data_IF_870608379887
#
_entry.id   IF_870608379887
#
_cell.length_a   1.000
_cell.length_b   1.000
_cell.length_c   1.000
_cell.angle_alpha   90.00
_cell.angle_beta   90.00
_cell.angle_gamma   90.00
#
_symmetry.space_group_name_H-M   'P 1'
#
loop_
_entity.id
_entity.type
_entity.pdbx_description
1 polymer ?
#
# COMPACT_ATOMS: atom_id res chain seq x y z
N UNK A 1 -4.65 -13.24 11.83
CA UNK A 1 -4.17 -11.93 10.80
C UNK A 1 -2.88 -11.40 11.22
N UNK A 2 -1.80 -11.65 9.72
CA UNK A 2 -0.57 -11.31 9.84
C UNK A 2 -0.61 -9.78 10.33
N UNK A 3 0.12 -9.74 11.45
CA UNK A 3 0.03 -8.42 12.47
C UNK A 3 1.97 -7.84 11.94
N UNK A 4 1.63 -6.67 10.99
CA UNK A 4 2.67 -6.28 10.20
C UNK A 4 3.31 -5.20 11.60
N UNK A 5 4.87 -5.43 11.65
CA UNK A 5 5.11 -4.38 12.78
C UNK A 5 6.33 -3.59 12.41
N UNK A 6 6.88 -2.89 12.78
CA UNK A 6 8.28 -2.14 12.55
C UNK A 6 9.52 -3.21 12.25
N UNK A 7 9.24 -4.16 12.84
CA UNK A 7 10.47 -5.44 13.06
C UNK A 7 10.69 -6.40 11.55
N UNK A 8 9.59 -6.52 10.90
CA UNK A 8 8.86 -7.39 10.19
C UNK A 8 8.20 -6.32 9.06
N UNK A 9 8.52 -5.23 8.66
CA UNK A 9 7.79 -4.55 7.86
C UNK A 9 8.44 -4.79 6.10
N UNK A 10 9.73 -4.23 6.56
CA UNK A 10 10.66 -4.61 4.94
C UNK A 10 10.19 -6.16 4.29
N UNK A 11 10.34 -6.89 5.05
CA UNK A 11 10.04 -8.41 4.47
C UNK A 11 8.46 -8.29 4.31
N UNK A 12 7.76 -7.56 4.87
CA UNK A 12 6.48 -7.82 4.38
C UNK A 12 6.19 -6.81 3.08
N UNK A 13 6.59 -5.88 3.02
CA UNK A 13 6.53 -4.99 1.90
C UNK A 13 7.39 -5.58 0.64
N UNK A 14 8.58 -6.26 1.03
CA UNK A 14 9.35 -7.12 -0.32
C UNK A 14 8.94 -8.34 -0.71
N UNK A 15 7.53 -8.85 0.08
CA UNK A 15 6.74 -9.79 -0.25
C UNK A 15 5.39 -10.26 -0.45
N UNK A 16 4.96 -8.82 -0.61
CA UNK A 16 3.48 -8.56 -0.69
C UNK A 16 3.61 -8.82 -2.53
N UNK A 17 2.50 -9.03 -2.88
CA UNK A 17 2.24 -8.96 -4.23
C UNK A 17 1.75 -7.23 -4.31
N UNK A 18 1.14 -7.04 -3.51
CA UNK A 18 0.64 -5.63 -2.96
C UNK A 18 0.61 -5.53 -1.97
N UNK A 19 1.40 -4.19 -1.07
CA UNK A 19 1.44 -3.08 0.04
C UNK A 19 0.44 -2.07 0.03
N UNK A 20 -0.26 -1.51 0.77
CA UNK A 20 -1.07 -0.18 0.84
C UNK A 20 -1.18 -0.09 2.64
N UNK A 21 -0.36 1.06 2.47
CA UNK A 21 -0.57 2.17 3.89
C UNK A 21 -1.43 2.67 3.57
N UNK A 22 -2.32 2.92 4.37
CA UNK A 22 -3.47 3.82 4.62
C UNK A 22 -3.64 4.37 5.53
N UNK A 23 -4.69 5.25 5.89
CA UNK A 23 -5.53 5.75 6.84
C UNK A 23 -6.99 5.81 6.80
N UNK A 24 -7.78 5.45 8.06
CA UNK A 24 -9.62 5.47 7.34
C UNK A 24 -10.24 6.52 6.88
N UNK A 25 -9.33 7.42 7.57
CA UNK A 25 -10.16 8.99 7.17
C UNK A 25 -9.71 9.62 5.71
N UNK A 26 -8.50 8.96 4.94
CA UNK A 26 -7.78 9.78 4.30
C UNK A 26 -9.02 9.50 2.90
N UNK A 27 -8.94 10.41 2.29
CA UNK A 27 -9.67 10.55 1.02
C UNK A 27 -9.11 9.75 -0.35
N UNK A 28 -7.78 9.87 -0.03
CA UNK A 28 -7.32 9.81 -1.40
C UNK A 28 -6.69 7.87 -1.15
N UNK A 29 -6.72 7.49 0.47
CA UNK A 29 -6.59 5.69 0.62
C UNK A 29 -7.95 5.51 -0.09
N UNK A 30 -9.12 5.87 0.25
CA UNK A 30 -10.21 5.35 -0.57
C UNK A 30 -10.71 5.39 -1.78
N UNK A 31 -9.95 6.35 -2.65
CA UNK A 31 -9.49 5.96 -4.19
C UNK A 31 -8.51 5.11 -4.15
N UNK A 32 -7.80 4.92 -3.81
CA UNK A 32 -6.71 4.44 -4.32
C UNK A 32 -7.07 2.84 -4.37
N UNK A 33 -8.19 2.11 -2.85
CA UNK A 33 -8.58 1.45 -2.68
C UNK A 33 -9.59 0.75 -3.61
N UNK A 34 -10.38 1.87 -3.75
CA UNK A 34 -11.70 1.15 -4.68
C UNK A 34 -10.77 0.84 -6.46
N UNK A 35 -9.64 1.95 -7.00
CA UNK A 35 -9.03 1.43 -7.72
C UNK A 35 -8.85 0.34 -7.99
N UNK A 36 -8.06 0.01 -6.72
CA UNK A 36 -7.49 -1.72 -6.79
C UNK A 36 -8.62 -2.49 -6.55
N UNK A 37 -9.53 -2.40 -6.03
CA UNK A 37 -11.01 -2.93 -6.10
C UNK A 37 -11.70 -3.41 -7.50
N UNK A 38 -11.27 -2.21 -8.12
CA UNK A 38 -11.89 -2.64 -10.35
C UNK A 38 -11.10 -3.63 -10.86
N UNK A 39 -9.65 -3.74 -10.15
CA UNK A 39 -9.12 -4.61 -10.91
C UNK A 39 -9.43 -6.25 -10.26
N UNK A 40 -10.41 -6.00 -9.34
CA UNK A 40 -10.83 -7.27 -8.62
C UNK A 40 -9.84 -7.39 -7.42
N UNK A 41 -8.94 -7.01 -6.76
CA UNK A 41 -7.91 -6.63 -5.45
C UNK A 41 -8.47 -6.28 -4.32
N UNK A 42 -8.82 -6.77 -3.45
CA UNK A 42 -9.17 -6.71 -1.83
C UNK A 42 -8.18 -6.98 -0.70
N UNK A 43 -8.81 -6.70 0.17
CA UNK A 43 -7.86 -7.03 1.65
C UNK A 43 -7.65 -8.96 1.86
N UNK A 44 -9.24 -9.54 0.46
CA UNK A 44 -8.94 -10.40 0.63
C UNK A 44 -7.93 -11.24 -0.06
N UNK A 45 -7.96 -10.58 -0.82
CA UNK A 45 -6.86 -11.41 -1.98
C UNK A 45 -5.35 -11.99 -1.49
N UNK A 46 -5.31 -12.84 -2.09
CA UNK A 46 -3.76 -13.33 -1.69
C UNK A 46 -2.62 -12.91 -1.82
N UNK A 47 -1.53 -12.73 -0.95
CA UNK A 47 -0.56 -11.66 -1.21
C UNK A 47 -0.87 -10.30 -1.09
N UNK A 48 -2.10 -9.91 -1.09
CA UNK A 48 -2.27 -7.97 -0.45
C UNK A 48 -2.63 -8.06 0.75
N UNK A 49 -1.65 -6.83 0.86
CA UNK A 49 -1.86 -6.36 2.81
C UNK A 49 -1.66 -5.03 2.81
N UNK A 50 -2.92 -4.34 3.48
CA UNK A 50 -3.69 -3.45 3.80
C UNK A 50 -3.41 -2.99 5.14
N UNK A 51 -2.62 -2.11 5.23
CA UNK A 51 -2.82 -1.28 6.44
C UNK A 51 -3.07 -0.04 7.02
N UNK A 52 -4.53 -0.47 7.63
CA UNK A 52 -4.94 1.07 8.56
C UNK A 52 -4.10 1.77 9.55
N UNK A 53 -2.99 2.31 9.26
CA UNK A 53 -2.13 3.02 10.15
C UNK A 53 -2.91 3.81 11.34
N UNK A 54 -4.05 4.17 11.38
CA UNK A 54 -4.76 5.07 12.26
C UNK A 54 -5.17 4.46 13.22
N UNK A 55 -5.45 2.64 13.15
CA UNK A 55 -6.05 1.96 14.03
C UNK A 55 -4.83 0.63 14.49
N UNK A 56 -3.53 1.13 14.42
CA UNK A 56 -2.58 0.59 14.14
C UNK A 56 -1.76 1.03 15.61
N UNK A 57 -2.25 0.62 16.82
CA UNK A 57 -0.98 0.99 17.88
C UNK A 57 0.42 1.64 17.49
N UNK A 58 1.23 0.65 16.79
CA UNK A 58 2.58 0.79 16.22
C UNK A 58 2.79 1.20 14.89
N UNK A 59 1.45 2.25 14.51
CA UNK A 59 0.90 2.66 12.82
C UNK A 59 2.11 4.12 12.80
N UNK A 60 2.05 4.80 13.65
CA UNK A 60 3.06 6.16 13.45
C UNK A 60 4.51 5.53 13.23
N UNK A 61 5.25 4.24 14.07
CA UNK A 61 6.42 3.97 14.04
C UNK A 61 6.70 3.02 12.12
N UNK A 62 5.79 2.98 12.37
CA UNK A 62 5.58 1.85 10.97
C UNK A 62 5.26 2.99 10.12
N UNK A 63 4.96 3.96 9.92
CA UNK A 63 4.60 5.24 8.90
C UNK A 63 6.42 5.49 8.73
N UNK A 64 6.71 6.05 9.84
CA UNK A 64 8.32 6.34 10.02
C UNK A 64 9.18 5.57 9.27
N UNK A 65 8.99 4.06 10.05
CA UNK A 65 10.02 3.31 8.43
C UNK A 65 9.49 3.26 7.10
N UNK A 66 8.24 3.22 6.81
CA UNK A 66 8.07 3.07 5.62
C UNK A 66 8.49 4.67 5.31
N UNK A 67 8.63 5.63 5.43
CA UNK A 67 9.62 6.89 4.68
C UNK A 67 11.21 6.80 4.85
N UNK A 68 11.98 5.55 6.21
CA UNK A 68 13.20 5.58 5.68
C UNK A 68 13.25 4.49 4.39
N UNK A 69 12.47 3.64 4.04
CA UNK A 69 12.40 2.94 2.49
C UNK A 69 12.05 3.89 1.65
N UNK A 70 10.80 4.23 1.36
CA UNK A 70 10.61 4.86 0.16
C UNK A 70 10.83 6.25 0.40
N UNK A 71 11.39 7.61 1.18
CA UNK A 71 11.14 8.76 0.83
C UNK A 71 9.68 9.11 1.08
N UNK A 72 8.48 8.62 1.29
CA UNK A 72 7.21 9.05 1.41
C UNK A 72 6.85 9.27 2.54
N UNK A 73 6.29 10.44 3.35
CA UNK A 73 5.90 10.58 4.19
C UNK A 73 4.04 10.52 4.55
N UNK A 74 3.61 10.45 3.36
CA UNK A 74 2.01 10.41 3.15
C UNK A 74 1.73 9.19 2.99
N UNK A 75 -0.03 9.07 2.96
CA UNK A 75 -0.47 7.96 2.68
C UNK A 75 -1.30 8.67 1.86
N UNK A 76 -1.78 7.45 0.68
CA UNK A 76 -1.84 5.96 0.93
C UNK A 76 -0.15 6.41 0.31
N UNK A 77 0.86 5.07 1.00
CA UNK A 77 1.83 4.60 0.41
C UNK A 77 2.27 3.07 0.04
N UNK A 78 2.18 3.27 -1.28
CA UNK A 78 1.62 1.88 -2.36
C UNK A 78 2.81 1.00 -3.09
N UNK A 79 3.17 -0.04 -2.97
CA UNK A 79 4.31 -0.63 -3.08
C UNK A 79 3.26 -2.13 -4.16
N UNK A 80 4.30 -2.24 -5.18
CA UNK A 80 3.54 -3.58 -5.98
C UNK A 80 5.09 -4.44 -6.12
N UNK A 81 4.55 -5.52 -5.93
CA UNK A 81 5.85 -6.40 -6.22
C UNK A 81 7.17 -6.36 -5.54
N UNK A 82 6.65 -6.06 -3.99
CA UNK A 82 8.15 -5.01 -3.60
C UNK A 82 8.93 -3.63 -3.62
N UNK A 83 8.18 -3.36 -5.62
CA UNK A 83 8.98 -1.60 -5.54
C UNK A 83 7.82 -0.65 -5.34
N UNK A 84 8.61 0.40 -4.66
CA UNK A 84 7.97 1.44 -4.44
C UNK A 84 7.30 1.79 -5.24
N UNK A 85 5.70 2.41 -5.83
CA UNK A 85 4.78 3.36 -6.93
C UNK A 85 4.47 4.33 -6.45
N UNK A 86 4.26 4.92 -4.80
CA UNK A 86 3.92 6.57 -4.48
C UNK A 86 2.97 6.36 -3.94
N UNK A 87 1.94 7.13 -4.14
CA UNK A 87 0.49 7.96 -3.77
C UNK A 87 -0.99 7.23 -4.58
N UNK A 88 -1.75 8.00 -4.09
CA UNK A 88 -2.92 7.89 -4.86
C UNK A 88 -2.60 8.20 -6.52
N UNK A 89 -2.21 9.46 -6.61
CA UNK A 89 -1.21 10.15 -7.82
C UNK A 89 -0.80 9.20 -8.87
N UNK A 90 0.31 8.48 -8.46
CA UNK A 90 1.26 7.53 -8.91
C UNK A 90 0.87 6.53 -9.87
N UNK A 91 -0.39 5.72 -8.75
CA UNK A 91 -1.64 5.24 -9.00
C UNK A 91 -2.79 5.27 -9.95
N UNK A 92 -3.07 6.54 -9.74
CA UNK A 92 -4.04 6.90 -11.07
C UNK A 92 -3.64 6.82 -12.66
N UNK A 93 -1.76 7.61 -12.63
CA UNK A 93 -1.32 7.56 -13.29
C UNK A 93 -0.77 6.54 -14.25
N UNK A 94 -0.67 5.32 -13.47
CA UNK A 94 -0.28 3.72 -13.93
C UNK A 94 -1.63 3.20 -14.71
N UNK A 95 -2.58 3.62 -14.38
CA UNK A 95 -4.02 3.19 -14.88
C UNK A 95 -4.14 3.87 -16.13
N UNK A 96 -3.92 5.06 -16.10
CA UNK A 96 -4.39 5.41 -17.24
C UNK A 96 -3.52 5.55 -18.54
N UNK A 97 -2.07 4.78 -18.26
CA UNK A 97 -1.15 4.30 -19.12
C UNK A 97 -1.53 2.92 -19.31
N UNK A 98 -2.47 2.06 -18.59
CA UNK A 98 -2.74 1.05 -19.00
C UNK A 98 -1.52 0.26 -18.32
N UNK A 99 -0.61 0.61 -17.54
CA UNK A 99 0.71 -0.32 -17.46
C UNK A 99 -0.15 -0.85 -15.86
N UNK A 100 -0.79 -0.02 -15.27
CA UNK A 100 -1.18 -0.58 -14.02
C UNK A 100 -2.01 -2.13 -13.96
N UNK A 101 -2.60 -2.60 -14.71
CA UNK A 101 -2.50 -4.29 -15.42
C UNK A 101 -1.91 -4.94 -15.11
N UNK A 102 -0.43 -4.75 -15.77
CA UNK A 102 0.55 -5.63 -15.88
C UNK A 102 1.50 -5.92 -14.51
N UNK A 103 1.63 -4.59 -13.75
CA UNK A 103 1.69 -4.75 -12.86
C UNK A 103 1.26 -5.84 -11.41
N UNK A 104 0.22 -5.91 -11.87
CA UNK A 104 -1.07 -6.62 -11.15
C UNK A 104 -0.86 -7.95 -10.94
N UNK A 105 -0.74 -8.76 -12.19
CA UNK A 105 -0.36 -9.80 -12.58
C UNK A 105 0.44 -10.92 -11.42
#
# INVERSE_FOLDING_TARGET
MSTVTVSNLKEKVSSAKLFVASKTYCPYCSKAKNTLASYGITKSTPGVIILELDEISEGAAIQKELFEISGQKTVPNIYIGGKHIGGNSDLQDLQSQDKLEELLK
#
